data_IF_305780781526
#
_entry.id   IF_305780781526
#
_cell.length_a   1.000
_cell.length_b   1.000
_cell.length_c   1.000
_cell.angle_alpha   90.00
_cell.angle_beta   90.00
_cell.angle_gamma   90.00
#
_symmetry.space_group_name_H-M   'P 1'
#
loop_
_entity.id
_entity.type
_entity.pdbx_description
1 polymer ?
#
# COMPACT_ATOMS: atom_id res chain seq x y z
N UNK A 1 25.75 7.39 13.75
CA UNK A 1 25.09 8.36 12.29
C UNK A 1 25.92 8.45 11.05
N UNK A 2 24.89 8.21 10.09
CA UNK A 2 25.59 8.57 8.52
C UNK A 2 24.68 9.74 7.97
N UNK A 3 25.27 10.01 7.40
CA UNK A 3 24.68 11.22 6.09
C UNK A 3 25.46 10.85 4.58
N UNK A 4 24.31 10.25 3.50
CA UNK A 4 24.25 9.81 2.29
C UNK A 4 23.50 10.76 1.56
N UNK A 5 23.52 10.84 0.14
CA UNK A 5 22.98 11.41 -0.71
C UNK A 5 22.86 10.08 -1.98
N UNK A 6 22.20 9.73 -2.34
CA UNK A 6 22.10 8.89 -3.78
C UNK A 6 20.98 9.87 -5.02
N UNK A 7 21.37 8.97 -5.86
CA UNK A 7 20.43 9.18 -7.03
C UNK A 7 19.65 8.20 -7.74
N UNK A 8 17.78 8.62 -8.14
CA UNK A 8 17.32 7.62 -8.78
C UNK A 8 16.59 7.75 -10.16
N UNK A 9 16.44 6.47 -10.61
CA UNK A 9 16.02 7.22 -11.87
C UNK A 9 14.65 5.96 -12.59
N UNK A 10 14.51 4.94 -11.53
CA UNK A 10 13.82 3.86 -11.82
C UNK A 10 12.13 4.14 -12.13
N UNK A 11 12.01 5.17 -12.04
CA UNK A 11 10.74 5.72 -12.42
C UNK A 11 10.34 6.06 -14.42
N UNK A 12 12.00 5.92 -14.92
CA UNK A 12 11.73 6.24 -16.08
C UNK A 12 12.32 4.83 -17.27
N UNK A 13 11.75 4.58 -18.37
CA UNK A 13 11.87 3.60 -19.26
C UNK A 13 13.00 4.67 -20.07
N UNK A 14 13.29 3.89 -20.55
CA UNK A 14 14.51 3.92 -21.87
C UNK A 14 13.88 4.79 -22.99
N UNK A 15 14.96 5.96 -23.14
CA UNK A 15 14.24 6.79 -24.05
C UNK A 15 13.39 7.79 -23.85
N UNK A 16 12.87 8.12 -22.15
CA UNK A 16 11.69 9.29 -22.28
C UNK A 16 12.24 10.60 -22.43
N UNK A 17 13.39 11.14 -22.37
CA UNK A 17 13.48 12.22 -22.54
C UNK A 17 13.28 12.33 -24.26
N UNK A 18 13.14 11.78 -24.78
CA UNK A 18 12.56 12.11 -26.48
C UNK A 18 11.58 11.51 -26.79
N UNK A 19 10.39 12.40 -27.65
CA UNK A 19 9.03 12.19 -28.03
C UNK A 19 9.27 11.00 -29.25
N UNK A 20 9.20 9.71 -28.90
CA UNK A 20 9.29 9.05 -29.65
C UNK A 20 8.13 8.45 -30.84
N UNK A 21 8.12 7.84 -32.08
CA UNK A 21 7.21 7.62 -32.71
C UNK A 21 6.87 6.17 -32.93
N UNK A 22 5.69 6.31 -33.12
CA UNK A 22 4.87 4.93 -33.15
C UNK A 22 4.40 4.33 -34.52
N UNK A 23 4.84 3.39 -34.52
CA UNK A 23 4.24 2.50 -36.17
C UNK A 23 2.67 2.12 -36.32
N UNK A 24 1.76 2.92 -36.98
CA UNK A 24 0.74 2.55 -37.72
C UNK A 24 0.42 2.11 -39.10
N UNK A 25 -0.57 1.15 -39.50
CA UNK A 25 -0.75 1.05 -40.73
C UNK A 25 -1.76 1.87 -41.25
N UNK A 26 -1.53 2.49 -41.82
CA UNK A 26 -2.81 3.43 -42.81
C UNK A 26 -2.67 2.59 -44.53
N UNK A 27 -3.58 2.10 -44.84
CA UNK A 27 -4.25 1.66 -45.96
C UNK A 27 -2.76 0.60 -46.60
N UNK A 28 -2.28 -0.05 -45.70
CA UNK A 28 -1.82 -1.03 -46.19
C UNK A 28 0.05 -0.41 -45.96
N UNK A 29 0.52 0.77 -45.99
CA UNK A 29 1.80 1.38 -45.78
C UNK A 29 1.93 1.70 -44.05
N UNK A 30 3.21 1.41 -43.88
CA UNK A 30 3.61 1.75 -42.76
C UNK A 30 3.27 3.40 -42.19
N UNK A 31 2.46 3.89 -41.44
CA UNK A 31 2.66 5.30 -41.21
C UNK A 31 3.44 5.28 -40.00
N UNK A 32 3.69 6.67 -39.52
CA UNK A 32 4.41 7.14 -37.96
C UNK A 32 3.45 8.04 -37.47
N UNK A 33 3.32 7.98 -36.09
CA UNK A 33 2.49 9.18 -35.80
C UNK A 33 3.69 9.38 -34.88
N UNK A 34 3.95 10.76 -33.57
CA UNK A 34 4.00 10.87 -32.34
C UNK A 34 3.07 10.00 -31.23
N UNK A 35 4.42 9.11 -30.65
CA UNK A 35 3.68 9.26 -29.14
C UNK A 35 2.73 9.50 -28.12
N UNK A 36 2.09 9.19 -27.85
CA UNK A 36 1.06 10.45 -26.60
C UNK A 36 1.37 10.96 -25.39
N UNK A 37 2.91 9.95 -25.30
CA UNK A 37 3.95 10.24 -24.16
C UNK A 37 5.09 11.04 -24.53
N UNK A 38 4.76 12.78 -24.67
CA UNK A 38 5.87 13.36 -24.48
C UNK A 38 6.89 13.39 -23.80
N UNK A 39 8.25 13.49 -24.63
CA UNK A 39 9.32 13.30 -24.32
C UNK A 39 9.69 14.65 -23.52
N UNK A 40 10.72 14.93 -22.09
CA UNK A 40 11.28 16.07 -21.58
C UNK A 40 13.05 15.95 -21.80
N UNK A 41 13.22 16.90 -22.33
CA UNK A 41 15.18 16.92 -22.07
C UNK A 41 15.41 17.42 -21.08
N UNK A 42 14.66 17.83 -19.97
CA UNK A 42 14.94 18.67 -18.69
C UNK A 42 14.85 17.24 -17.53
N UNK A 43 14.83 15.79 -17.95
CA UNK A 43 14.64 15.08 -16.92
C UNK A 43 16.22 14.78 -16.26
N UNK A 44 16.24 14.77 -14.81
CA UNK A 44 17.06 14.61 -14.17
C UNK A 44 16.90 13.58 -13.17
N UNK A 45 17.63 12.79 -12.71
CA UNK A 45 17.53 12.18 -11.64
C UNK A 45 17.04 13.22 -10.00
N UNK A 46 15.89 11.61 -10.08
CA UNK A 46 15.40 12.00 -8.30
C UNK A 46 16.61 12.00 -7.07
N UNK A 47 16.93 12.97 -6.25
CA UNK A 47 18.41 13.36 -5.34
C UNK A 47 17.46 12.77 -4.02
N UNK A 48 17.78 11.82 -3.60
CA UNK A 48 17.59 11.41 -2.43
C UNK A 48 18.36 11.86 -1.25
N UNK A 49 18.63 12.66 0.12
CA UNK A 49 19.52 12.82 0.20
C UNK A 49 19.00 12.41 2.03
N UNK A 50 19.79 11.76 3.09
CA UNK A 50 19.60 10.72 4.10
C UNK A 50 20.23 11.52 5.07
N UNK A 51 19.40 11.33 6.24
CA UNK A 51 20.45 11.46 7.64
C UNK A 51 19.93 10.51 8.82
N UNK A 52 20.65 9.42 8.95
CA UNK A 52 20.57 8.32 9.88
C UNK A 52 21.47 8.32 11.01
N UNK A 53 20.83 7.87 12.36
CA UNK A 53 20.83 7.50 13.67
C UNK A 53 20.73 6.16 14.18
N UNK A 54 21.67 5.28 14.39
CA UNK A 54 21.23 3.72 14.91
C UNK A 54 22.58 3.66 15.85
N UNK A 55 22.18 2.28 16.62
CA UNK A 55 22.75 1.95 18.03
C UNK A 55 22.77 0.67 17.88
N UNK A 56 23.80 -0.45 17.74
CA UNK A 56 23.89 -1.80 18.19
C UNK A 56 24.21 -2.11 19.37
N UNK A 57 23.55 -2.83 19.93
CA UNK A 57 23.67 -3.36 21.09
C UNK A 57 23.88 -5.15 21.70
N UNK A 58 24.47 -5.56 22.31
CA UNK A 58 24.76 -7.06 22.30
C UNK A 58 25.03 -7.03 24.42
N UNK A 59 24.05 -7.95 24.29
CA UNK A 59 24.55 -7.96 25.35
C UNK A 59 24.25 -10.13 26.04
N UNK A 60 24.70 -10.10 27.38
CA UNK A 60 24.49 -11.39 27.81
C UNK A 60 25.89 -12.38 27.08
N UNK A 61 26.66 -12.10 26.21
CA UNK A 61 27.48 -13.11 25.28
C UNK A 61 26.25 -13.49 24.54
N UNK A 62 25.74 -11.92 23.60
CA UNK A 62 25.32 -12.52 22.43
C UNK A 62 23.62 -13.26 22.66
N UNK A 63 23.38 -12.95 23.86
CA UNK A 63 21.72 -14.14 23.69
C UNK A 63 20.79 -12.69 23.68
N UNK A 64 20.85 -11.62 23.91
CA UNK A 64 19.96 -10.10 23.63
C UNK A 64 20.80 -9.40 22.35
N UNK A 65 20.22 -9.00 21.27
CA UNK A 65 20.46 -7.96 20.29
C UNK A 65 20.04 -7.33 19.94
N UNK A 66 19.72 -6.25 20.41
CA UNK A 66 19.41 -4.95 19.62
C UNK A 66 19.99 -4.08 18.32
N UNK A 67 18.93 -3.59 17.87
CA UNK A 67 19.47 -3.00 16.34
C UNK A 67 18.80 -1.78 16.00
N UNK A 68 19.28 -0.91 16.13
CA UNK A 68 17.83 0.26 16.16
C UNK A 68 18.46 1.31 15.42
N UNK A 69 17.57 1.76 14.28
CA UNK A 69 17.79 3.05 13.25
C UNK A 69 16.61 3.67 13.10
N UNK A 70 16.70 5.13 13.08
CA UNK A 70 16.16 5.86 12.88
C UNK A 70 16.86 7.30 11.46
N UNK A 71 15.87 7.31 10.93
CA UNK A 71 16.30 7.72 9.37
C UNK A 71 15.21 8.91 9.16
N UNK A 72 15.48 9.74 9.01
CA UNK A 72 14.80 11.11 8.03
C UNK A 72 15.85 11.55 6.52
N UNK A 73 15.09 11.06 5.54
CA UNK A 73 14.96 10.92 4.15
C UNK A 73 14.41 12.07 3.56
N UNK A 74 14.94 12.91 2.82
CA UNK A 74 14.10 14.25 1.59
C UNK A 74 14.45 13.77 0.50
N UNK A 75 13.30 13.29 -0.48
CA UNK A 75 13.26 12.97 -1.78
C UNK A 75 13.24 14.57 -2.22
N UNK A 76 14.10 14.96 -3.44
CA UNK A 76 14.21 15.75 -4.16
C UNK A 76 13.99 15.78 -5.72
N UNK A 77 13.70 16.55 -6.64
CA UNK A 77 13.12 16.12 -7.91
C UNK A 77 12.32 14.53 -8.54
N UNK A 78 11.41 14.75 -7.74
CA UNK A 78 10.73 13.45 -8.19
C UNK A 78 10.21 13.45 -9.16
N UNK A 79 10.10 12.54 -9.63
CA UNK A 79 9.56 11.16 -10.86
C UNK A 79 8.57 11.14 -11.25
N UNK A 80 7.78 11.91 -11.89
CA UNK A 80 6.06 11.74 -11.56
C UNK A 80 5.29 11.99 -13.18
N UNK A 81 4.65 11.13 -13.62
CA UNK A 81 4.29 11.46 -14.87
C UNK A 81 2.76 11.77 -14.10
N UNK A 82 2.35 13.16 -15.23
CA UNK A 82 1.80 14.05 -15.45
C UNK A 82 0.84 13.95 -16.53
N UNK A 83 -0.85 13.98 -16.46
CA UNK A 83 -1.23 14.34 -17.56
C UNK A 83 -1.31 15.69 -18.11
N UNK A 84 -1.26 15.51 -19.78
CA UNK A 84 -0.95 17.25 -20.00
C UNK A 84 -2.52 17.65 -20.43
N UNK A 85 -3.06 18.98 -20.84
CA UNK A 85 -3.47 19.45 -21.20
C UNK A 85 -3.99 19.10 -22.73
N UNK A 86 -4.82 18.53 -23.36
CA UNK A 86 -5.42 17.83 -24.68
C UNK A 86 -4.55 19.01 -25.90
N UNK A 87 -4.80 20.26 -25.38
CA UNK A 87 -4.56 21.54 -26.35
C UNK A 87 -2.61 21.16 -26.75
N UNK A 88 -2.17 20.40 -25.32
CA UNK A 88 -0.87 20.21 -26.47
C UNK A 88 -0.56 19.38 -27.46
N UNK A 89 -1.35 18.42 -27.96
CA UNK A 89 -1.35 17.39 -28.74
C UNK A 89 -1.01 15.98 -28.00
N UNK A 90 -0.81 15.64 -26.48
CA UNK A 90 0.29 14.81 -25.69
C UNK A 90 -0.73 14.20 -24.62
N UNK A 91 -0.89 13.31 -24.56
CA UNK A 91 -1.56 12.48 -23.18
C UNK A 91 -0.71 12.70 -21.81
N UNK A 92 0.31 12.79 -21.88
CA UNK A 92 1.21 12.67 -20.49
C UNK A 92 2.56 13.06 -20.92
N UNK A 93 3.44 13.33 -20.05
CA UNK A 93 4.42 13.32 -19.51
C UNK A 93 5.27 13.14 -18.26
N UNK A 94 6.86 12.89 -17.80
CA UNK A 94 7.16 12.88 -16.78
C UNK A 94 7.58 13.71 -16.82
N UNK A 95 7.73 14.89 -15.41
CA UNK A 95 8.73 15.62 -15.05
C UNK A 95 8.98 15.64 -13.73
N UNK A 96 10.39 16.15 -13.53
CA UNK A 96 10.79 16.50 -11.78
C UNK A 96 10.18 17.11 -11.03
N UNK A 97 8.39 17.25 -10.82
CA UNK A 97 7.80 18.03 -10.09
C UNK A 97 7.01 17.99 -8.95
N UNK A 98 7.68 17.13 -7.69
CA UNK A 98 7.57 16.92 -6.71
C UNK A 98 8.65 16.83 -5.81
N UNK A 99 8.67 16.86 -4.54
CA UNK A 99 9.49 16.94 -3.17
C UNK A 99 8.90 15.99 -2.19
N UNK A 100 9.36 14.90 -1.60
CA UNK A 100 9.01 14.31 -0.35
C UNK A 100 9.62 14.09 0.87
N UNK A 101 9.26 13.95 2.15
CA UNK A 101 10.10 13.02 3.15
C UNK A 101 9.87 11.73 3.46
N UNK A 102 10.35 11.01 3.98
CA UNK A 102 10.54 9.35 4.71
C UNK A 102 11.15 9.89 6.15
N UNK A 103 10.19 9.49 6.97
CA UNK A 103 10.37 9.67 8.44
C UNK A 103 10.39 8.38 9.06
N UNK A 104 11.33 8.01 10.08
CA UNK A 104 10.77 6.33 10.25
C UNK A 104 12.03 5.89 11.18
N UNK A 105 11.98 4.65 11.75
CA UNK A 105 12.74 4.32 12.24
C UNK A 105 12.70 2.45 12.03
N UNK A 106 13.52 1.93 12.69
CA UNK A 106 13.49 0.23 12.18
C UNK A 106 14.00 -0.29 13.54
N UNK A 107 13.95 -1.73 13.93
CA UNK A 107 13.97 -2.56 15.08
C UNK A 107 13.78 -3.94 14.38
N UNK A 108 16.00 -4.39 15.30
CA UNK A 108 15.54 -5.41 14.83
C UNK A 108 16.20 -6.28 16.48
N UNK A 109 15.53 -6.78 16.82
CA UNK A 109 15.29 -7.80 18.04
C UNK A 109 15.89 -9.34 17.84
N UNK A 110 17.26 -9.62 18.53
CA UNK A 110 17.23 -11.00 18.15
C UNK A 110 17.70 -11.66 20.05
N UNK A 111 16.48 -12.92 20.18
CA UNK A 111 16.68 -13.16 21.43
C UNK A 111 17.32 -14.78 21.51
N UNK A 112 17.91 -15.12 22.59
CA UNK A 112 18.44 -16.53 22.75
C UNK A 112 18.01 -16.66 23.79
N UNK A 113 16.24 -16.84 24.35
CA UNK A 113 16.22 -16.84 26.04
C UNK A 113 16.75 -18.46 26.51
N UNK A 114 16.76 -19.11 25.95
CA UNK A 114 17.15 -20.99 26.49
C UNK A 114 18.22 -21.08 25.61
N UNK A 115 19.35 -21.71 25.88
CA UNK A 115 20.38 -22.02 25.02
C UNK A 115 20.86 -23.33 26.08
N UNK A 116 20.56 -24.40 25.82
CA UNK A 116 21.04 -25.94 26.18
C UNK A 116 20.59 -27.08 25.38
N UNK A 117 19.82 -27.75 26.32
CA UNK A 117 19.37 -29.31 25.42
C UNK A 117 17.54 -28.65 24.89
N UNK A 118 17.39 -27.80 25.29
CA UNK A 118 16.35 -27.03 24.55
C UNK A 118 16.97 -25.36 24.08
N UNK A 119 16.48 -25.46 22.93
CA UNK A 119 17.40 -24.23 22.24
C UNK A 119 15.53 -23.09 21.78
N UNK A 120 16.17 -21.90 21.95
CA UNK A 120 14.75 -21.14 21.54
C UNK A 120 15.60 -19.93 21.30
N UNK A 121 15.41 -19.92 20.10
CA UNK A 121 15.53 -18.13 19.43
C UNK A 121 14.46 -17.92 18.87
N UNK A 122 14.52 -16.18 18.91
CA UNK A 122 13.31 -15.28 18.92
C UNK A 122 14.28 -14.17 17.79
N UNK A 123 13.46 -14.04 16.80
CA UNK A 123 14.10 -12.86 15.49
C UNK A 123 12.34 -11.77 15.81
N UNK A 124 12.28 -10.64 16.25
CA UNK A 124 11.56 -9.88 16.10
C UNK A 124 12.01 -8.20 15.00
N UNK A 125 11.22 -7.91 13.82
CA UNK A 125 11.19 -6.90 13.49
C UNK A 125 10.04 -5.94 13.58
N UNK A 126 10.42 -4.75 13.49
CA UNK A 126 9.55 -3.44 13.56
C UNK A 126 10.36 -2.36 12.77
N UNK A 127 9.28 -1.90 11.56
CA UNK A 127 9.78 -0.88 10.68
C UNK A 127 8.49 0.07 10.81
N UNK A 128 8.71 1.56 11.03
CA UNK A 128 7.74 2.48 11.02
C UNK A 128 8.02 3.75 10.28
N UNK A 129 7.67 3.77 8.66
CA UNK A 129 7.91 5.01 8.06
C UNK A 129 6.99 6.06 7.68
N UNK A 130 6.76 7.16 8.03
CA UNK A 130 5.63 8.22 7.50
C UNK A 130 6.82 8.77 6.27
N UNK A 131 5.65 8.52 5.52
CA UNK A 131 5.59 9.27 4.20
C UNK A 131 5.00 10.63 3.79
N UNK A 132 5.54 11.29 3.55
CA UNK A 132 4.52 12.77 3.11
C UNK A 132 5.26 13.69 1.99
N UNK A 133 4.58 13.83 0.67
CA UNK A 133 4.48 14.74 -0.25
C UNK A 133 4.47 15.84 0.16
N UNK A 134 5.68 16.77 0.54
CA UNK A 134 6.51 17.74 1.13
C UNK A 134 6.09 18.96 -0.15
N UNK A 135 5.88 18.29 -1.29
CA UNK A 135 5.46 19.84 -2.47
C UNK A 135 5.08 19.04 -3.52
N UNK A 136 4.13 19.27 -4.36
CA UNK A 136 4.16 18.64 -5.61
C UNK A 136 3.65 19.47 -6.33
N UNK A 137 4.13 20.09 -8.07
CA UNK A 137 3.45 21.21 -8.56
C UNK A 137 1.79 21.17 -8.83
N UNK A 138 1.27 22.39 -8.45
CA UNK A 138 -0.62 22.20 -8.37
C UNK A 138 -1.16 22.02 -7.49
N UNK A 139 -0.67 21.39 -6.83
CA UNK A 139 -1.05 21.08 -5.03
C UNK A 139 -1.33 19.35 -5.09
N UNK A 140 -1.63 19.15 -6.09
CA UNK A 140 -2.10 17.70 -6.46
C UNK A 140 -1.91 16.96 -7.83
N UNK A 141 -1.50 15.65 -7.96
CA UNK A 141 -1.04 15.41 -9.41
C UNK A 141 -2.35 13.75 -8.95
N UNK A 142 -2.72 13.10 -9.95
CA UNK A 142 -3.28 12.15 -9.58
C UNK A 142 -2.79 10.85 -10.57
N UNK A 143 -2.27 9.68 -9.23
CA UNK A 143 -1.93 8.50 -9.75
C UNK A 143 -2.57 7.21 -10.10
N UNK A 144 -1.91 6.28 -10.41
CA UNK A 144 -2.68 5.11 -10.83
C UNK A 144 -3.91 4.65 -11.85
N UNK A 145 -4.62 3.63 -11.75
CA UNK A 145 -5.59 3.20 -12.20
C UNK A 145 -7.09 4.07 -11.93
N UNK A 146 -7.55 4.87 -12.39
CA UNK A 146 -8.78 5.29 -12.11
C UNK A 146 -8.69 7.09 -11.60
N UNK A 147 -7.34 6.91 -11.19
CA UNK A 147 -7.28 8.48 -10.83
C UNK A 147 -8.02 8.77 -8.99
N UNK A 148 -7.97 7.54 -8.18
CA UNK A 148 -8.03 7.52 -7.18
C UNK A 148 -7.18 7.43 -6.19
N UNK A 149 -5.78 7.30 -6.74
CA UNK A 149 -4.32 7.27 -5.77
C UNK A 149 -4.24 8.83 -6.48
N UNK A 150 -3.40 9.38 -5.43
CA UNK A 150 -2.80 11.19 -5.35
C UNK A 150 -1.70 11.56 -4.96
N UNK A 151 -0.61 12.08 -5.63
CA UNK A 151 0.41 12.81 -4.99
C UNK A 151 -0.18 14.16 -4.69
N UNK A 152 -0.58 14.61 -3.22
CA UNK A 152 -0.78 15.67 -2.96
C UNK A 152 -0.10 15.89 -1.53
N UNK A 153 0.10 17.99 -1.86
CA UNK A 153 0.69 18.63 -0.97
C UNK A 153 0.60 18.27 0.28
N UNK A 154 1.33 17.45 1.82
CA UNK A 154 0.75 17.65 2.76
C UNK A 154 0.37 16.12 3.21
N UNK A 155 0.27 15.67 2.07
CA UNK A 155 -0.35 13.95 2.30
C UNK A 155 0.58 13.02 2.03
N UNK A 156 0.56 11.75 2.74
CA UNK A 156 1.11 10.22 2.24
C UNK A 156 1.11 10.53 0.76
N UNK A 157 1.89 9.72 0.39
CA UNK A 157 1.93 9.51 -1.44
C UNK A 157 0.92 8.30 -1.55
N UNK A 158 0.30 8.39 -2.58
CA UNK A 158 -0.68 7.53 -3.29
C UNK A 158 -1.84 7.26 -2.64
N UNK A 159 -1.86 8.39 -1.67
CA UNK A 159 -3.47 8.50 -0.62
C UNK A 159 -4.64 8.34 -1.72
N UNK A 160 -5.43 8.11 -1.24
CA UNK A 160 -6.80 7.68 -1.77
C UNK A 160 -7.70 8.93 -2.27
N UNK A 161 -7.96 9.32 -3.27
CA UNK A 161 -8.72 11.09 -3.07
C UNK A 161 -10.04 10.36 -3.70
N UNK A 162 -10.93 11.05 -3.18
CA UNK A 162 -12.25 10.60 -3.73
C UNK A 162 -13.40 11.15 -3.15
N UNK A 163 -14.81 11.32 -3.26
CA UNK A 163 -16.27 11.35 -2.78
C UNK A 163 -16.77 10.88 -1.53
N UNK A 164 -16.96 11.27 -0.37
CA UNK A 164 -16.97 11.06 0.64
C UNK A 164 -18.49 10.69 1.01
N UNK A 165 -18.77 10.45 2.27
CA UNK A 165 -20.01 10.29 2.95
C UNK A 165 -20.54 11.80 3.52
N UNK A 166 -21.58 12.57 3.35
CA UNK A 166 -22.00 13.52 3.49
C UNK A 166 -22.49 13.30 5.04
N UNK A 167 -22.11 13.93 6.12
CA UNK A 167 -22.18 13.70 7.57
C UNK A 167 -22.76 14.97 8.38
N UNK A 168 -23.25 14.64 9.43
CA UNK A 168 -24.24 15.52 10.63
C UNK A 168 -22.52 15.64 11.42
N UNK A 169 -22.87 16.83 12.55
CA UNK A 169 -22.14 17.20 13.17
C UNK A 169 -21.45 16.20 14.02
N UNK A 170 -22.11 15.19 14.32
CA UNK A 170 -21.67 13.88 15.29
C UNK A 170 -20.79 12.77 14.37
N UNK A 171 -20.85 13.34 13.03
CA UNK A 171 -20.07 11.68 12.08
C UNK A 171 -20.89 11.25 11.71
N UNK A 172 -22.76 11.12 12.21
CA UNK A 172 -23.55 9.84 11.72
C UNK A 172 -24.05 10.22 9.96
N UNK A 173 -23.91 9.72 9.26
CA UNK A 173 -24.51 9.35 7.88
C UNK A 173 -25.43 10.11 7.72
N UNK A 174 -25.56 11.16 6.65
CA UNK A 174 -26.58 11.85 6.40
C UNK A 174 -27.48 11.10 5.27
N UNK A 175 -28.84 10.92 5.30
CA UNK A 175 -29.92 10.11 4.64
C UNK A 175 -30.94 11.25 4.17
N UNK A 176 -31.20 10.98 2.84
CA UNK A 176 -32.16 11.47 1.93
C UNK A 176 -33.41 10.47 2.65
N UNK A 177 -34.43 10.99 2.29
CA UNK A 177 -36.30 10.76 2.19
C UNK A 177 -36.62 9.73 2.00
N UNK A 178 -35.38 8.74 1.57
CA UNK A 178 -35.63 7.22 0.90
C UNK A 178 -34.73 6.61 2.24
N UNK A 179 -34.24 6.96 2.63
CA UNK A 179 -33.55 6.55 3.77
C UNK A 179 -31.79 6.27 3.21
N UNK A 180 -31.55 6.70 2.16
CA UNK A 180 -30.19 6.55 1.34
C UNK A 180 -29.19 7.50 1.70
N UNK A 181 -27.56 7.00 2.13
CA UNK A 181 -26.75 7.77 2.19
C UNK A 181 -26.34 8.95 1.00
N UNK A 182 -25.90 9.65 1.10
CA UNK A 182 -25.51 10.92 0.41
C UNK A 182 -24.36 11.29 0.35
N UNK A 183 -23.94 11.79 -1.17
CA UNK A 183 -22.43 12.28 -0.95
C UNK A 183 -22.19 13.99 -0.64
N UNK A 184 -20.81 13.92 0.33
CA UNK A 184 -20.86 15.26 0.62
C UNK A 184 -20.87 16.41 -0.40
N UNK A 185 -21.52 17.97 -0.22
CA UNK A 185 -21.75 18.73 -1.32
C UNK A 185 -21.38 19.62 -0.42
N UNK A 186 -20.39 21.10 -1.23
CA UNK A 186 -20.30 22.01 -0.75
C UNK A 186 -19.44 23.09 -1.80
N UNK A 187 -18.47 23.74 -1.50
CA UNK A 187 -17.76 24.38 -2.21
C UNK A 187 -16.00 24.26 -1.84
N UNK A 188 -15.40 24.28 -2.36
CA UNK A 188 -13.67 24.09 -1.97
C UNK A 188 -13.14 25.58 -1.93
N UNK A 189 -12.42 25.55 -0.88
CA UNK A 189 -11.56 27.20 -0.57
C UNK A 189 -9.93 26.67 -1.07
N UNK A 190 -9.46 28.05 -1.71
CA UNK A 190 -8.34 28.34 -2.00
C UNK A 190 -7.45 28.18 -0.72
N UNK A 191 -6.57 27.60 -0.27
CA UNK A 191 -5.43 27.38 0.51
C UNK A 191 -4.17 27.81 0.01
N UNK A 192 -3.41 28.96 0.30
CA UNK A 192 -1.93 28.87 0.44
C UNK A 192 -1.23 27.99 1.21
N UNK A 193 -0.39 27.33 0.82
CA UNK A 193 0.21 26.49 1.38
C UNK A 193 1.72 27.30 2.08
N UNK A 194 2.89 26.59 3.18
CA UNK A 194 3.64 27.25 3.53
C UNK A 194 5.05 27.52 2.98
N UNK A 195 4.67 26.78 1.76
CA UNK A 195 5.59 26.70 0.28
C UNK A 195 5.65 27.67 -0.95
N UNK A 196 3.88 28.18 -0.81
CA UNK A 196 3.52 29.01 -1.46
C UNK A 196 2.37 28.64 -2.66
N UNK A 197 2.29 26.61 -2.50
CA UNK A 197 1.39 25.99 -3.34
C UNK A 197 0.42 27.02 -3.03
N UNK A 198 -0.73 26.89 -3.57
CA UNK A 198 -2.12 26.87 -3.58
C UNK A 198 -2.92 25.37 -3.98
N UNK A 199 -4.13 25.06 -2.77
CA UNK A 199 -4.23 23.78 -2.61
C UNK A 199 -5.88 23.73 -2.52
N UNK A 200 -7.06 23.29 -3.40
CA UNK A 200 -8.16 23.25 -3.03
C UNK A 200 -8.83 22.25 -1.54
N UNK A 201 -9.73 23.07 -1.09
CA UNK A 201 -9.99 22.48 0.00
C UNK A 201 -11.30 22.54 0.34
N UNK A 202 -11.68 21.04 0.47
CA UNK A 202 -13.47 21.37 0.35
C UNK A 202 -14.22 21.53 2.07
N UNK A 203 -15.15 22.11 1.35
CA UNK A 203 -16.23 22.77 2.56
C UNK A 203 -16.87 22.72 2.29
N UNK A 204 -18.10 21.93 3.48
CA UNK A 204 -19.25 21.00 3.32
C UNK A 204 -20.40 22.39 3.29
N UNK A 205 -21.37 22.22 2.68
CA UNK A 205 -22.50 23.07 2.85
C UNK A 205 -23.86 22.50 3.07
N UNK A 206 -24.57 22.95 4.23
CA UNK A 206 -26.08 22.43 3.79
C UNK A 206 -26.56 23.61 4.08
N UNK A 207 -28.25 22.81 3.30
CA UNK A 207 -29.40 23.68 3.19
C UNK A 207 -29.98 23.94 4.29
N UNK A 208 -30.95 24.85 4.81
CA UNK A 208 -32.02 25.22 5.56
C UNK A 208 -32.47 24.15 6.41
N UNK A 209 -32.38 22.59 5.63
CA UNK A 209 -32.88 21.41 6.37
C UNK A 209 -32.04 20.39 6.56
N UNK A 210 -30.97 21.25 6.82
CA UNK A 210 -29.66 20.13 7.02
C UNK A 210 -28.95 19.18 6.17
N UNK A 211 -29.30 19.34 4.95
CA UNK A 211 -29.25 18.59 3.72
C UNK A 211 -28.02 19.49 2.94
N UNK A 212 -27.02 18.14 2.35
CA UNK A 212 -25.31 18.65 1.44
C UNK A 212 -26.12 19.40 0.26
N UNK A 213 -25.71 20.48 0.42
CA UNK A 213 -25.75 21.23 -0.76
C UNK A 213 -24.30 22.12 -1.71
N UNK A 214 -25.02 22.90 -2.54
CA UNK A 214 -23.44 23.40 -3.69
C UNK A 214 -22.93 21.97 -4.35
N UNK A 215 -21.77 21.96 -5.13
CA UNK A 215 -20.97 21.15 -5.34
C UNK A 215 -20.24 19.78 -5.06
N UNK A 216 -19.95 18.87 -5.69
CA UNK A 216 -19.84 17.25 -5.37
C UNK A 216 -18.44 17.53 -4.65
N UNK A 217 -17.96 17.21 -3.51
CA UNK A 217 -16.59 17.10 -2.86
C UNK A 217 -15.74 15.96 -2.95
N UNK A 218 -14.29 15.89 -2.86
CA UNK A 218 -13.57 15.26 -3.07
C UNK A 218 -12.65 15.89 -1.95
N UNK A 219 -12.47 14.51 -1.05
CA UNK A 219 -11.11 14.92 0.25
C UNK A 219 -9.97 13.09 -0.37
N UNK A 220 -9.28 13.37 0.76
CA UNK A 220 -8.22 12.39 1.15
C UNK A 220 -9.39 11.24 1.74
N UNK A 221 -9.47 10.33 1.53
CA UNK A 221 -10.60 8.91 2.03
C UNK A 221 -9.79 7.84 2.38
N UNK A 222 -8.38 7.91 2.42
CA UNK A 222 -7.98 6.56 3.28
C UNK A 222 -6.59 6.69 3.30
N UNK A 223 -5.13 5.90 3.59
CA UNK A 223 -3.84 5.97 3.71
C UNK A 223 -3.76 4.74 3.20
N UNK A 224 -2.96 4.24 2.05
CA UNK A 224 -2.51 2.79 2.00
C UNK A 224 -1.03 2.31 2.47
N UNK A 225 -0.64 3.66 3.20
CA UNK A 225 0.81 3.41 4.10
C UNK A 225 0.69 2.71 4.77
N UNK A 226 0.95 1.61 4.98
CA UNK A 226 0.74 1.32 6.71
C UNK A 226 1.43 2.10 8.03
N UNK A 227 1.31 2.28 8.98
CA UNK A 227 1.15 2.94 10.26
C UNK A 227 3.07 1.90 10.91
N UNK A 228 2.69 0.56 10.44
CA UNK A 228 3.69 0.07 11.18
C UNK A 228 3.90 -1.40 10.51
N UNK A 229 4.84 -2.08 10.39
CA UNK A 229 4.82 -3.51 9.41
C UNK A 229 6.47 -4.16 10.19
N UNK A 230 5.85 -5.49 11.11
CA UNK A 230 6.58 -6.04 12.20
C UNK A 230 6.32 -7.59 11.65
N UNK A 231 7.40 -8.37 12.10
CA UNK A 231 7.58 -9.57 12.20
C UNK A 231 7.81 -10.29 13.50
N UNK A 232 7.74 -11.58 13.70
CA UNK A 232 7.83 -12.57 15.13
C UNK A 232 8.38 -14.00 14.54
N UNK A 233 9.06 -14.07 14.30
CA UNK A 233 10.01 -15.89 14.28
C UNK A 233 10.57 -16.29 15.58
N UNK A 234 9.60 -17.05 15.94
CA UNK A 234 10.08 -18.39 16.88
C UNK A 234 10.77 -19.23 16.30
N UNK A 235 11.71 -19.78 17.03
CA UNK A 235 12.64 -21.00 16.73
C UNK A 235 13.01 -21.76 18.20
N UNK A 236 12.12 -23.21 18.21
CA UNK A 236 12.75 -24.12 18.99
C UNK A 236 12.77 -25.30 18.55
N UNK A 237 14.42 -25.51 19.27
CA UNK A 237 14.50 -26.77 18.90
C UNK A 237 15.02 -27.30 20.39
N UNK A 238 14.64 -29.15 20.24
CA UNK A 238 14.93 -30.15 21.00
C UNK A 238 15.61 -31.40 20.85
N UNK A 239 16.78 -31.21 21.01
CA UNK A 239 17.57 -32.63 20.50
C UNK A 239 17.62 -32.62 19.03
N UNK A 240 16.85 -33.58 18.54
CA UNK A 240 16.76 -34.01 16.85
C UNK A 240 15.27 -33.60 16.57
N UNK A 241 14.77 -32.67 17.22
CA UNK A 241 13.23 -32.12 16.84
C UNK A 241 13.30 -30.47 16.79
N UNK A 242 13.00 -30.12 15.71
CA UNK A 242 13.03 -28.43 15.86
C UNK A 242 11.00 -27.96 15.47
N UNK A 243 10.88 -26.86 16.01
CA UNK A 243 9.60 -26.08 15.34
C UNK A 243 9.91 -24.25 15.17
N UNK A 244 9.83 -24.31 14.24
CA UNK A 244 9.39 -22.95 13.75
C UNK A 244 8.39 -22.25 13.31
N UNK A 245 7.80 -21.13 13.65
CA UNK A 245 6.49 -20.26 13.63
C UNK A 245 6.96 -18.67 13.06
N UNK A 246 6.42 -17.99 11.98
CA UNK A 246 6.59 -16.76 11.88
C UNK A 246 5.00 -15.85 11.36
N UNK A 247 4.95 -14.89 12.37
CA UNK A 247 4.28 -14.04 12.44
C UNK A 247 4.03 -13.07 12.01
N UNK A 248 3.58 -12.05 10.97
CA UNK A 248 3.82 -10.67 10.26
C UNK A 248 2.79 -10.21 10.55
N UNK A 249 2.64 -8.79 10.39
CA UNK A 249 1.66 -7.53 11.39
C UNK A 249 2.30 -6.81 10.33
N UNK A 250 1.01 -6.20 9.43
CA UNK A 250 0.20 -5.03 8.90
C UNK A 250 -0.47 -4.26 9.85
N UNK A 251 -0.58 -2.99 9.71
CA UNK A 251 -1.57 -2.27 10.91
C UNK A 251 -1.42 -1.15 9.93
N UNK A 252 -2.74 -0.50 10.34
CA UNK A 252 -3.24 1.17 9.68
C UNK A 252 -3.05 1.01 8.33
N UNK A 253 -2.92 0.81 7.34
CA UNK A 253 -3.20 0.71 6.04
C UNK A 253 -4.58 0.55 5.50
N UNK A 254 -5.22 1.69 4.84
CA UNK A 254 -6.28 1.00 4.42
C UNK A 254 -6.11 0.49 2.41
N UNK A 255 -7.18 -0.18 2.18
CA UNK A 255 -7.43 -0.71 0.74
C UNK A 255 -8.41 0.02 -0.03
N UNK A 256 -8.48 0.72 -1.21
CA UNK A 256 -9.09 0.70 -2.26
C UNK A 256 -10.50 -0.72 -2.74
N UNK A 257 -10.89 -1.18 -2.38
CA UNK A 257 -11.45 -2.44 -2.75
C UNK A 257 -12.74 -2.11 -4.00
N UNK A 258 -11.95 -2.21 -5.75
CA UNK A 258 -12.91 -2.20 -6.97
C UNK A 258 -13.74 -3.59 -7.05
N UNK A 259 -13.35 -4.56 -6.17
CA UNK A 259 -14.29 -5.57 -6.57
C UNK A 259 -15.51 -5.32 -5.55
N UNK A 260 -15.85 -5.25 -4.33
CA UNK A 260 -16.64 -4.30 -3.65
C UNK A 260 -17.14 -3.66 -4.42
N UNK A 261 -16.97 -2.78 -5.12
CA UNK A 261 -17.13 -1.40 -6.14
C UNK A 261 -18.39 -1.99 -7.15
N UNK A 262 -17.74 -2.94 -7.41
CA UNK A 262 -18.15 -4.16 -8.55
C UNK A 262 -19.19 -4.82 -8.14
N UNK A 263 -19.43 -5.07 -7.01
CA UNK A 263 -20.48 -5.96 -6.41
C UNK A 263 -21.76 -5.01 -6.13
N UNK A 264 -21.47 -3.32 -5.94
CA UNK A 264 -22.38 -2.34 -5.61
C UNK A 264 -22.63 -2.07 -7.38
N UNK A 265 -22.36 -2.01 -8.14
CA UNK A 265 -22.47 -2.28 -9.69
C UNK A 265 -23.57 -2.64 -10.31
N UNK A 266 -22.91 -4.30 -10.42
CA UNK A 266 -23.65 -5.70 -11.15
C UNK A 266 -24.88 -6.08 -10.01
N UNK A 267 -24.90 -5.75 -8.57
CA UNK A 267 -25.76 -6.01 -7.74
C UNK A 267 -25.67 -7.72 -7.43
N UNK A 268 -23.81 -7.97 -7.06
CA UNK A 268 -23.77 -9.31 -6.71
C UNK A 268 -23.67 -9.17 -5.18
N UNK A 269 -23.09 -10.05 -4.57
CA UNK A 269 -22.24 -10.08 -3.17
C UNK A 269 -22.85 -9.71 -2.10
N UNK A 270 -22.32 -9.47 -0.52
CA UNK A 270 -23.02 -9.38 0.74
C UNK A 270 -23.75 -8.22 0.42
N UNK A 271 -23.55 -6.84 -0.31
CA UNK A 271 -23.99 -5.70 -0.52
C UNK A 271 -25.80 -6.00 -0.81
N UNK A 272 -26.27 -6.59 -1.91
CA UNK A 272 -27.12 -6.92 -2.76
C UNK A 272 -27.99 -7.95 -1.35
N UNK A 273 -27.26 -9.08 -0.75
CA UNK A 273 -27.97 -9.77 0.10
C UNK A 273 -28.56 -8.73 1.57
N UNK A 274 -27.68 -7.59 1.42
CA UNK A 274 -28.50 -6.77 2.76
C UNK A 274 -29.84 -6.08 2.17
N UNK A 275 -29.63 -5.96 1.09
CA UNK A 275 -31.21 -4.82 0.17
C UNK A 275 -32.39 -5.96 0.39
N UNK A 276 -31.94 -7.35 0.07
CA UNK A 276 -32.52 -8.57 0.37
C UNK A 276 -33.13 -9.12 1.59
N UNK A 277 -32.23 -8.64 2.20
CA UNK A 277 -32.98 -9.02 3.66
C UNK A 277 -33.57 -7.87 4.75
N UNK A 278 -33.42 -7.07 3.87
CA UNK A 278 -33.88 -5.62 4.55
C UNK A 278 -33.32 -5.06 5.74
N UNK A 279 -31.82 -5.40 5.75
CA UNK A 279 -30.87 -4.65 6.36
C UNK A 279 -30.72 -3.44 6.47
N UNK A 280 -30.96 -2.98 4.87
CA UNK A 280 -30.51 -1.62 4.11
C UNK A 280 -32.08 -1.64 3.67
N UNK A 281 -32.20 -0.45 3.26
CA UNK A 281 -33.41 0.21 1.93
C UNK A 281 -33.25 -0.42 0.90
N UNK A 282 -34.13 -1.17 0.23
CA UNK A 282 -34.13 -1.42 -1.05
C UNK A 282 -33.64 -0.51 -1.85
N UNK A 283 -32.40 -0.84 -2.96
CA UNK A 283 -31.62 0.20 -4.32
C UNK A 283 -30.38 1.04 -3.21
N UNK A 284 -30.33 0.81 -1.72
CA UNK A 284 -28.93 1.21 -1.41
C UNK A 284 -27.42 1.11 -2.14
N UNK A 285 -27.41 0.33 -3.07
CA UNK A 285 -26.05 0.33 -3.81
C UNK A 285 -25.93 1.36 -4.44
N UNK A 286 -27.04 1.60 -5.34
CA UNK A 286 -26.93 2.86 -6.68
C UNK A 286 -26.13 4.39 -5.28
N UNK A 287 -26.65 4.58 -4.67
CA UNK A 287 -25.95 6.01 -4.20
C UNK A 287 -24.38 5.42 -3.07
N UNK A 288 -24.53 4.20 -2.84
CA UNK A 288 -23.21 3.89 -2.27
C UNK A 288 -22.17 4.04 -3.61
N UNK A 289 -22.38 2.85 -4.71
CA UNK A 289 -21.51 3.22 -5.87
C UNK A 289 -20.70 4.54 -6.38
N UNK A 290 -21.29 5.43 -5.73
CA UNK A 290 -20.96 7.24 -5.88
C UNK A 290 -20.15 7.43 -5.05
N UNK A 291 -19.93 7.00 -3.71
CA UNK A 291 -19.30 7.51 -2.42
C UNK A 291 -18.14 6.61 -2.57
N UNK A 292 -17.35 6.74 -2.99
CA UNK A 292 -15.96 6.09 -2.93
C UNK A 292 -15.40 5.87 -1.90
N UNK A 293 -15.19 6.65 -0.12
CA UNK A 293 -15.55 5.73 0.75
C UNK A 293 -15.72 5.10 0.92
N UNK A 294 -16.90 3.85 0.57
CA UNK A 294 -17.71 3.01 0.48
C UNK A 294 -16.82 1.84 0.40
N UNK A 295 -15.88 2.14 -0.42
CA UNK A 295 -14.77 0.99 -0.98
C UNK A 295 -13.35 1.22 -0.61
N UNK A 296 -13.48 2.02 0.64
CA UNK A 296 -12.15 1.76 1.53
C UNK A 296 -12.21 1.20 2.53
N UNK A 297 -11.45 -0.07 3.11
CA UNK A 297 -11.37 -1.32 4.09
C UNK A 297 -10.22 -0.99 4.72
N UNK A 298 -10.42 -1.49 5.49
CA UNK A 298 -9.06 -1.56 6.66
C UNK A 298 -8.51 -2.63 6.14
N UNK A 299 -7.16 -2.58 5.35
CA UNK A 299 -6.24 -3.43 5.18
C UNK A 299 -4.94 -4.24 6.35
N UNK A 300 -5.42 -3.84 7.89
CA UNK A 300 -4.78 -4.09 8.76
C UNK A 300 -4.83 -6.12 8.82
N UNK A 301 -3.67 -6.73 9.01
CA UNK A 301 -3.88 -8.30 9.43
C UNK A 301 -2.45 -8.65 10.11
N UNK A 302 -2.86 -9.94 10.45
CA UNK A 302 -1.96 -10.84 11.18
C UNK A 302 -2.26 -11.84 10.57
N UNK A 303 -0.69 -12.10 9.96
CA UNK A 303 -0.53 -13.60 9.09
C UNK A 303 0.37 -14.51 9.54
N UNK A 304 0.13 -15.85 9.57
CA UNK A 304 0.33 -16.72 9.49
C UNK A 304 1.55 -17.39 8.63
N UNK A 305 2.98 -16.62 8.41
CA UNK A 305 3.50 -16.32 7.47
C UNK A 305 3.92 -18.17 6.85
N UNK A 306 4.39 -18.55 8.06
CA UNK A 306 5.28 -19.82 8.28
C UNK A 306 5.24 -20.63 9.52
N UNK A 307 4.72 -22.05 9.40
CA UNK A 307 5.03 -22.78 10.53
C UNK A 307 5.73 -24.45 9.59
N UNK A 308 7.02 -24.82 10.54
CA UNK A 308 7.50 -25.64 10.42
C UNK A 308 7.55 -26.43 11.15
N UNK A 309 7.64 -27.73 10.98
CA UNK A 309 8.01 -28.83 12.12
C UNK A 309 9.05 -29.98 11.27
N UNK A 310 10.35 -29.99 11.98
CA UNK A 310 11.37 -30.91 11.39
C UNK A 310 12.29 -32.02 12.16
N UNK A 311 12.47 -33.11 12.10
CA UNK A 311 12.81 -34.15 12.75
C UNK A 311 14.03 -34.66 12.36
N UNK A 312 15.42 -34.72 12.77
CA UNK A 312 16.73 -35.18 12.45
C UNK A 312 16.71 -37.09 13.39
N UNK A 313 16.66 -37.65 12.22
CA UNK A 313 16.58 -39.40 12.39
C UNK A 313 18.12 -39.17 12.29
N UNK A 314 19.43 -39.42 12.70
CA UNK A 314 20.00 -39.67 13.25
C UNK A 314 20.45 -41.35 12.96
N UNK A 315 21.34 -41.42 11.57
CA UNK A 315 21.69 -42.96 11.58
C UNK A 315 22.95 -43.21 11.64
N UNK A 316 23.48 -44.68 11.89
CA UNK A 316 24.65 -45.11 12.48
C UNK A 316 25.41 -45.67 11.14
N UNK A 317 24.98 -45.26 10.09
CA UNK A 317 25.61 -45.54 9.33
C UNK A 317 27.00 -44.74 8.07
N UNK A 318 27.83 -44.93 7.58
CA UNK A 318 28.88 -44.54 6.62
C UNK A 318 28.23 -44.16 5.32
N UNK A 319 27.09 -44.50 4.98
CA UNK A 319 27.09 -44.00 3.60
C UNK A 319 25.45 -43.13 3.71
N UNK A 320 24.75 -43.08 5.05
CA UNK A 320 24.01 -42.31 5.44
C UNK A 320 23.64 -41.81 6.88
N UNK A 321 23.93 -40.86 6.97
CA UNK A 321 24.50 -40.83 8.58
C UNK A 321 22.91 -39.79 9.10
N UNK A 322 22.38 -38.89 8.31
CA UNK A 322 21.21 -38.74 8.96
C UNK A 322 19.93 -38.38 7.71
N UNK A 323 18.46 -38.95 8.46
CA UNK A 323 17.27 -38.34 7.01
C UNK A 323 16.80 -37.28 7.82
N UNK A 324 16.47 -36.20 7.41
CA UNK A 324 15.81 -35.23 7.98
C UNK A 324 14.52 -35.27 7.07
N UNK A 325 13.36 -35.25 8.20
CA UNK A 325 11.55 -34.94 7.59
C UNK A 325 11.48 -34.01 7.84
N UNK A 326 11.06 -32.73 7.02
CA UNK A 326 10.32 -31.43 7.33
C UNK A 326 9.31 -31.62 6.82
N UNK A 327 7.98 -30.86 7.51
CA UNK A 327 6.46 -30.49 7.29
C UNK A 327 6.43 -29.41 7.54
N UNK A 328 5.77 -28.66 6.22
CA UNK A 328 5.88 -26.85 6.46
C UNK A 328 4.62 -26.35 5.92
N UNK A 329 4.12 -25.49 6.15
CA UNK A 329 3.29 -24.65 5.64
C UNK A 329 3.73 -23.17 5.73
N UNK A 330 2.85 -22.86 4.44
CA UNK A 330 2.85 -21.05 4.20
C UNK A 330 1.76 -20.58 4.05
N UNK A 331 1.95 -18.98 4.44
CA UNK A 331 0.26 -18.47 4.40
C UNK A 331 -1.08 -18.98 5.02
N UNK A 332 -0.76 -19.65 5.93
CA UNK A 332 -2.05 -20.99 6.83
C UNK A 332 -3.03 -20.10 6.82
N UNK A 333 -2.91 -18.70 7.51
CA UNK A 333 -4.08 -18.52 8.42
C UNK A 333 -3.75 -16.56 8.55
N UNK A 334 -4.94 -15.76 7.72
CA UNK A 334 -4.86 -14.70 8.34
C UNK A 334 -5.84 -14.25 9.41
N UNK A 335 -5.69 -13.42 10.21
CA UNK A 335 -6.49 -12.43 11.40
C UNK A 335 -6.80 -11.21 10.67
N UNK A 336 -7.59 -10.96 9.96
CA UNK A 336 -8.10 -9.44 9.28
C UNK A 336 -9.86 -9.72 9.26
N UNK A 337 -10.20 -8.40 8.78
CA UNK A 337 -11.60 -7.76 8.60
C UNK A 337 -11.86 -7.67 7.60
N UNK A 338 -11.47 -7.80 6.49
CA UNK A 338 -10.87 -7.28 5.00
C UNK A 338 -12.05 -8.03 4.25
N UNK A 339 -13.11 -7.11 3.51
CA UNK A 339 -14.21 -8.00 2.76
C UNK A 339 -13.82 -9.27 2.38
N UNK A 340 -12.59 -8.44 1.02
CA UNK A 340 -11.82 -9.76 -0.03
C UNK A 340 -11.46 -11.12 0.38
N UNK A 341 -10.56 -12.01 -0.08
CA UNK A 341 -9.52 -13.03 -0.04
C UNK A 341 -8.75 -12.99 0.89
N UNK A 342 -8.07 -11.75 0.69
CA UNK A 342 -6.51 -11.74 1.05
C UNK A 342 -6.49 -9.75 1.11
N UNK A 343 -6.00 -9.31 2.66
CA UNK A 343 -5.51 -7.88 2.59
C UNK A 343 -4.29 -7.85 1.81
N UNK A 344 -3.16 -8.23 1.80
CA UNK A 344 -2.51 -8.54 0.71
C UNK A 344 -2.36 -7.98 -0.54
N UNK A 345 -2.61 -7.02 -0.80
CA UNK A 345 -3.11 -6.93 -2.56
C UNK A 345 -2.39 -5.79 -2.99
N UNK A 346 -2.09 -5.60 -4.23
CA UNK A 346 -2.02 -4.39 -4.93
C UNK A 346 -2.11 -4.85 -6.57
N UNK A 347 -2.57 -4.28 -6.98
CA UNK A 347 -3.32 -4.55 -8.29
C UNK A 347 -2.12 -3.86 -9.57
N UNK A 348 -1.30 -2.81 -9.31
CA UNK A 348 -0.70 -1.77 -9.71
C UNK A 348 0.52 -2.17 -9.14
N UNK A 349 1.12 -3.80 -8.76
CA UNK A 349 2.59 -4.09 -9.01
C UNK A 349 3.22 -3.53 -8.15
N UNK A 350 4.39 -2.82 -9.29
CA UNK A 350 5.62 -2.57 -8.29
C UNK A 350 5.69 -0.89 -8.26
N UNK A 351 4.47 -0.30 -8.61
CA UNK A 351 4.41 0.88 -8.39
C UNK A 351 5.16 1.79 -7.12
N UNK A 352 5.68 2.73 -6.87
CA UNK A 352 6.46 3.36 -5.45
C UNK A 352 4.79 4.50 -5.22
N UNK A 353 4.23 5.01 -6.10
CA UNK A 353 3.13 6.10 -5.85
C UNK A 353 2.14 5.41 -5.79
N UNK A 354 1.61 3.67 -6.43
CA UNK A 354 0.24 3.59 -5.89
C UNK A 354 0.65 2.30 -4.98
N UNK A 355 -0.28 2.07 -4.31
CA UNK A 355 -1.07 0.93 -3.32
C UNK A 355 -2.28 0.79 -2.94
N UNK A 356 -2.45 -0.43 -2.40
CA UNK A 356 -3.69 -0.87 -1.42
C UNK A 356 -4.94 -0.40 -2.98
N UNK A 357 -4.67 -0.91 -3.74
CA UNK A 357 -5.59 -1.25 -4.93
C UNK A 357 -5.69 -2.37 -5.34
N UNK A 358 -7.35 -2.70 -4.89
CA UNK A 358 -7.63 -4.14 -5.55
C UNK A 358 -8.65 -4.36 -6.37
N UNK A 359 -8.45 -5.10 -7.16
CA UNK A 359 -9.30 -5.25 -8.90
C UNK A 359 -8.90 -6.43 -9.11
N UNK A 360 -9.91 -7.48 -8.88
CA UNK A 360 -9.44 -8.80 -9.47
C UNK A 360 -8.38 -9.84 -9.29
N UNK A 361 -7.25 -9.40 -7.81
CA UNK A 361 -6.48 -9.92 -7.63
C UNK A 361 -6.64 -11.68 -7.19
N UNK A 362 -5.75 -12.57 -7.74
CA UNK A 362 -5.36 -13.55 -7.26
C UNK A 362 -4.89 -13.50 -5.74
N UNK A 363 -5.72 -14.32 -4.59
CA UNK A 363 -5.11 -14.29 -3.37
C UNK A 363 -3.43 -15.02 -3.17
N UNK A 364 -2.54 -14.92 -2.12
CA UNK A 364 -1.67 -15.69 -2.11
C UNK A 364 -2.26 -16.87 -2.00
N UNK A 365 -1.49 -18.08 -2.44
CA UNK A 365 -2.14 -19.72 -2.12
C UNK A 365 -1.44 -19.58 -0.90
N UNK A 366 -2.15 -21.14 0.46
CA UNK A 366 -1.99 -21.82 1.48
C UNK A 366 -0.65 -22.82 0.60
N UNK A 367 0.11 -23.07 0.96
CA UNK A 367 1.12 -24.34 0.39
C UNK A 367 1.20 -25.17 2.01
N UNK A 368 0.74 -26.38 1.98
CA UNK A 368 1.58 -27.26 2.78
C UNK A 368 2.83 -28.14 1.65
N UNK A 369 3.63 -28.59 2.33
CA UNK A 369 5.28 -29.44 1.87
C UNK A 369 5.73 -30.06 2.82
N UNK A 370 5.63 -31.36 2.12
CA UNK A 370 6.66 -32.13 3.10
C UNK A 370 7.88 -32.79 2.28
N UNK A 371 9.09 -32.71 2.77
CA UNK A 371 10.81 -32.65 2.44
C UNK A 371 10.88 -33.77 3.30
N UNK A 372 11.96 -34.45 2.57
CA UNK A 372 13.20 -35.46 2.79
C UNK A 372 14.24 -35.10 2.53
N UNK A 373 15.24 -34.86 2.89
CA UNK A 373 16.56 -34.90 2.84
C UNK A 373 17.38 -36.17 3.39
N UNK A 374 18.44 -36.45 2.50
CA UNK A 374 19.14 -37.84 3.18
C UNK A 374 20.43 -37.29 2.68
N UNK A 375 21.18 -37.14 3.92
CA UNK A 375 22.66 -37.17 4.21
C UNK A 375 23.25 -38.33 4.37
N UNK A 376 23.70 -38.51 3.49
CA UNK A 376 25.27 -39.84 2.90
C UNK A 376 26.55 -39.59 3.62
#
# INVERSE_FOLDING_TARGET
>A
AAWGQAGNLTALYPYQIFTNYNQQNYNGNIGYFPSLLQGNENLKPERQTELEFGFDMAMFNNKLSLEFSYYNQEVEDLLIGRSLSPSTGFGNRFDNIGTMTNKGFELLLKAKPINGDFNWNVIATLSHNKNTVTHVEGGRLSLGMFGTSVAQTNEPIGSFYGTFFARDANGANLLDSNGFVQRARGHYEETVLSDGETVLVAVEDYDANGQPSGTLLKKIIGDPNPDFVASITNEFEYKNLGFRFQLDFIQGNDVMSWDKRMGYLFKGGQQTAQELNGDVPKGSSRPNFFIFESFIEDGSYIKLREVALFYNLKIDKPYLYNVKFTLSGTNLISFDNYYGFDPEVNTEGQSNGVRGQDMANVPIPQVYKFGVILNF
#
